data_IF_695349549645
#
_entry.id   IF_695349549645
#
_cell.length_a   1.000
_cell.length_b   1.000
_cell.length_c   1.000
_cell.angle_alpha   90.00
_cell.angle_beta   90.00
_cell.angle_gamma   90.00
#
_symmetry.space_group_name_H-M   'P 1'
#
loop_
_entity.id
_entity.type
_entity.pdbx_description
1 polymer ?
#
# COMPACT_ATOMS: atom_id res chain seq x y z
N UNK A 1 -5.83 -12.46 -62.42
CA UNK A 1 -5.15 -10.84 -62.29
C UNK A 1 -4.77 -10.95 -60.92
N UNK A 2 -3.92 -9.80 -60.29
CA UNK A 2 -2.92 -9.15 -59.70
C UNK A 2 -4.36 -9.39 -57.81
N UNK A 3 -5.07 -8.70 -58.22
CA UNK A 3 -6.17 -8.07 -57.11
C UNK A 3 -6.66 -9.98 -57.03
N UNK A 4 -7.43 -10.20 -57.48
CA UNK A 4 -8.00 -11.33 -57.25
C UNK A 4 -7.03 -12.58 -56.70
N UNK A 5 -5.72 -12.42 -56.81
CA UNK A 5 -4.81 -13.46 -56.55
C UNK A 5 -4.01 -13.12 -55.25
N UNK A 6 -4.51 -11.71 -55.01
CA UNK A 6 -3.52 -11.32 -53.71
C UNK A 6 -4.66 -11.90 -52.52
N UNK A 7 -3.44 -12.34 -51.08
CA UNK A 7 -3.72 -12.77 -50.38
C UNK A 7 -3.71 -11.74 -48.72
N UNK A 8 -3.42 -10.20 -49.65
CA UNK A 8 -3.83 -9.28 -48.79
C UNK A 8 -5.61 -8.78 -49.07
N UNK A 9 -6.13 -7.99 -48.47
CA UNK A 9 -7.23 -7.43 -49.00
C UNK A 9 -7.27 -6.12 -49.73
N UNK A 10 -8.24 -6.24 -51.04
CA UNK A 10 -7.47 -5.87 -52.21
C UNK A 10 -9.30 -5.61 -53.02
N UNK A 11 -9.38 -4.53 -53.14
CA UNK A 11 -10.49 -4.04 -53.91
C UNK A 11 -10.32 -3.48 -55.51
N UNK A 12 -11.24 -3.01 -56.16
CA UNK A 12 -11.37 -1.98 -57.56
C UNK A 12 -12.25 -1.58 -57.15
N UNK A 13 -12.91 -0.20 -57.18
CA UNK A 13 -13.88 0.86 -57.69
C UNK A 13 -13.83 1.18 -59.03
N UNK A 14 -14.41 0.50 -60.10
CA UNK A 14 -14.66 0.38 -61.55
C UNK A 14 -15.60 1.35 -61.61
N UNK A 15 -15.13 2.32 -63.19
CA UNK A 15 -15.99 2.96 -63.79
C UNK A 15 -16.75 4.18 -62.94
N UNK A 16 -17.56 4.99 -63.70
CA UNK A 16 -17.90 6.57 -63.32
C UNK A 16 -19.08 6.05 -62.03
N UNK A 17 -19.75 4.85 -61.81
CA UNK A 17 -20.75 4.40 -60.51
C UNK A 17 -19.32 3.80 -59.66
N UNK A 18 -17.98 3.55 -59.80
CA UNK A 18 -17.31 3.04 -58.31
C UNK A 18 -17.79 1.76 -58.11
N UNK A 19 -18.29 0.65 -59.12
CA UNK A 19 -18.47 -0.76 -58.61
C UNK A 19 -17.76 -1.14 -58.00
N UNK A 20 -18.20 -1.73 -57.33
CA UNK A 20 -16.96 -2.60 -55.88
C UNK A 20 -16.87 -3.65 -56.18
N UNK A 21 -15.21 -4.17 -56.89
CA UNK A 21 -14.66 -5.31 -57.04
C UNK A 21 -13.96 -5.80 -56.18
N UNK A 22 -13.96 -6.97 -55.38
CA UNK A 22 -12.54 -7.79 -54.43
C UNK A 22 -12.25 -8.84 -54.17
N UNK A 23 -11.32 -9.35 -53.63
CA UNK A 23 -10.88 -10.56 -53.53
C UNK A 23 -11.66 -10.85 -52.18
N UNK A 24 -11.25 -12.49 -52.14
CA UNK A 24 -11.79 -13.26 -50.73
C UNK A 24 -11.39 -12.62 -49.34
N UNK A 25 -9.79 -12.10 -49.50
CA UNK A 25 -9.34 -11.81 -48.29
C UNK A 25 -9.97 -10.26 -48.05
N UNK A 26 -10.91 -9.47 -49.09
CA UNK A 26 -11.20 -8.35 -48.46
C UNK A 26 -12.92 -8.57 -48.15
N UNK A 27 -13.31 -9.69 -48.40
CA UNK A 27 -14.53 -10.00 -48.15
C UNK A 27 -15.43 -9.85 -46.76
N UNK A 28 -14.32 -9.62 -46.02
CA UNK A 28 -14.54 -10.15 -44.08
C UNK A 28 -15.05 -8.01 -43.80
N UNK A 29 -14.25 -7.38 -44.79
CA UNK A 29 -14.43 -5.84 -44.35
C UNK A 29 -15.59 -5.46 -44.38
N UNK A 30 -16.91 -5.85 -45.56
CA UNK A 30 -18.12 -5.26 -45.62
C UNK A 30 -18.96 -5.85 -44.70
N UNK A 31 -18.60 -6.82 -44.48
CA UNK A 31 -19.13 -7.91 -43.22
C UNK A 31 -20.68 -8.79 -43.59
N UNK A 32 -21.31 -8.55 -43.14
CA UNK A 32 -22.83 -9.09 -43.94
C UNK A 32 -23.41 -8.51 -45.37
N UNK A 33 -22.55 -7.40 -45.69
CA UNK A 33 -22.99 -6.42 -46.43
C UNK A 33 -22.50 -7.65 -47.64
N UNK A 34 -21.27 -8.54 -47.77
CA UNK A 34 -20.80 -9.78 -48.30
C UNK A 34 -21.99 -10.76 -48.62
N UNK A 35 -22.84 -11.61 -49.78
CA UNK A 35 -21.67 -11.12 -51.09
C UNK A 35 -22.30 -9.86 -52.11
N UNK A 36 -23.70 -9.38 -51.44
CA UNK A 36 -24.33 -8.39 -52.69
C UNK A 36 -23.63 -6.97 -52.23
N UNK A 37 -22.49 -7.20 -51.83
CA UNK A 37 -21.46 -5.64 -52.18
C UNK A 37 -20.48 -5.70 -53.22
N UNK A 38 -20.43 -7.21 -54.05
CA UNK A 38 -19.40 -7.56 -55.17
C UNK A 38 -20.57 -6.84 -56.19
N UNK A 39 -19.57 -6.19 -57.28
CA UNK A 39 -20.33 -5.18 -57.99
C UNK A 39 -21.92 -4.22 -57.90
N UNK A 40 -21.61 -4.11 -56.53
CA UNK A 40 -22.77 -3.06 -55.82
C UNK A 40 -21.89 -1.81 -56.23
N UNK A 41 -22.84 -0.35 -56.08
CA UNK A 41 -22.13 0.99 -56.04
C UNK A 41 -21.36 1.29 -54.76
N UNK A 42 -20.06 1.91 -54.73
CA UNK A 42 -19.53 1.80 -53.64
C UNK A 42 -20.05 2.92 -52.30
N UNK A 43 -21.37 4.03 -52.99
CA UNK A 43 -21.97 5.13 -52.17
C UNK A 43 -22.78 3.80 -51.24
N UNK A 44 -23.79 2.69 -51.80
CA UNK A 44 -24.23 2.33 -51.66
C UNK A 44 -23.91 1.18 -50.46
N UNK A 45 -23.05 0.76 -50.73
CA UNK A 45 -21.97 -0.12 -49.75
C UNK A 45 -21.74 0.12 -48.66
N UNK A 46 -20.92 1.58 -48.67
CA UNK A 46 -20.11 2.43 -47.66
C UNK A 46 -21.25 3.89 -47.25
N UNK A 47 -22.45 3.81 -47.63
CA UNK A 47 -23.78 4.59 -47.03
C UNK A 47 -23.43 5.43 -45.52
N UNK A 48 -22.76 4.30 -44.66
CA UNK A 48 -22.65 4.79 -43.33
C UNK A 48 -21.30 5.74 -42.87
N UNK A 49 -20.40 5.47 -44.08
CA UNK A 49 -18.89 6.16 -44.20
C UNK A 49 -18.65 7.06 -45.39
N UNK A 50 -20.16 7.40 -45.90
CA UNK A 50 -19.68 7.69 -47.55
C UNK A 50 -19.36 9.27 -47.40
N UNK A 51 -19.80 10.26 -46.31
CA UNK A 51 -19.21 11.45 -46.56
C UNK A 51 -17.50 11.39 -46.07
N UNK A 52 -17.74 10.08 -45.64
CA UNK A 52 -15.88 10.67 -45.06
C UNK A 52 -15.01 9.84 -46.08
N UNK A 53 -15.51 9.14 -47.30
CA UNK A 53 -14.56 8.73 -48.25
C UNK A 53 -14.81 9.22 -49.54
N UNK A 54 -16.29 9.24 -49.78
CA UNK A 54 -16.42 10.24 -51.23
C UNK A 54 -15.30 11.40 -51.80
N UNK A 55 -14.93 12.55 -50.32
CA UNK A 55 -14.31 13.24 -50.98
C UNK A 55 -12.70 12.83 -51.79
N UNK A 56 -12.28 11.47 -51.34
CA UNK A 56 -10.70 11.04 -51.34
C UNK A 56 -11.01 10.51 -52.91
N UNK A 57 -12.27 9.70 -52.91
CA UNK A 57 -12.53 9.39 -54.14
C UNK A 57 -12.20 10.48 -55.25
N UNK A 58 -12.98 11.55 -55.29
CA UNK A 58 -12.68 12.52 -55.97
C UNK A 58 -11.90 13.13 -56.21
N UNK A 59 -11.00 13.07 -55.58
CA UNK A 59 -9.34 13.92 -55.04
C UNK A 59 -8.62 13.48 -56.11
N UNK A 60 -9.12 11.65 -55.94
CA UNK A 60 -8.07 10.66 -57.05
C UNK A 60 -8.25 10.99 -58.05
N UNK A 61 -9.69 10.99 -58.51
CA UNK A 61 -9.94 10.79 -60.12
C UNK A 61 -9.90 12.16 -60.61
N UNK A 62 -9.91 13.11 -59.63
CA UNK A 62 -9.21 14.64 -60.44
C UNK A 62 -8.14 15.16 -60.43
N UNK A 63 -7.47 14.67 -59.85
CA UNK A 63 -5.61 14.59 -59.61
C UNK A 63 -5.05 13.70 -60.68
N UNK A 64 -5.49 12.73 -60.25
CA UNK A 64 -5.20 11.30 -61.21
C UNK A 64 -3.74 10.88 -60.24
N UNK A 65 -3.35 11.05 -58.91
CA UNK A 65 -2.61 10.79 -57.46
C UNK A 65 -3.46 10.25 -56.98
N UNK A 66 -1.91 9.31 -56.44
CA UNK A 66 -2.51 8.01 -55.47
C UNK A 66 -2.47 8.93 -54.01
N UNK A 67 -3.43 8.22 -52.92
CA UNK A 67 -3.17 8.68 -51.83
C UNK A 67 -3.08 7.52 -50.45
N UNK A 68 -2.46 8.00 -49.73
CA UNK A 68 -2.50 6.91 -48.08
C UNK A 68 -2.48 7.44 -47.05
N UNK A 69 -3.39 7.04 -46.62
CA UNK A 69 -4.23 7.07 -44.95
C UNK A 69 -4.06 6.21 -44.23
N UNK A 70 -3.20 6.61 -42.76
CA UNK A 70 -3.03 5.66 -41.94
C UNK A 70 -3.76 6.21 -40.64
N UNK A 71 -4.15 5.17 -40.28
CA UNK A 71 -4.90 4.59 -39.10
C UNK A 71 -6.33 5.60 -38.63
N UNK A 72 -7.17 5.60 -40.27
CA UNK A 72 -7.96 6.48 -40.24
C UNK A 72 -9.24 6.04 -39.32
N UNK A 73 -9.91 7.07 -38.83
CA UNK A 73 -11.66 7.00 -37.97
C UNK A 73 -12.68 6.50 -38.69
N UNK A 74 -13.02 5.09 -38.78
CA UNK A 74 -14.35 5.17 -39.51
C UNK A 74 -15.59 4.29 -39.02
N UNK A 75 -16.15 5.07 -38.46
CA UNK A 75 -17.18 4.62 -37.45
C UNK A 75 -18.27 3.67 -38.11
N UNK A 76 -17.64 2.35 -38.90
CA UNK A 76 -18.89 1.50 -39.77
C UNK A 76 -19.79 0.65 -38.89
N UNK A 77 -21.16 0.97 -39.36
CA UNK A 77 -22.28 0.34 -38.71
C UNK A 77 -22.89 -1.28 -39.42
N UNK A 78 -21.32 -2.00 -39.34
CA UNK A 78 -21.71 -3.69 -40.29
C UNK A 78 -22.83 -4.73 -39.41
N UNK A 79 -22.68 -4.25 -37.86
CA UNK A 79 -23.54 -5.14 -37.34
C UNK A 79 -25.16 -4.37 -36.64
N UNK A 80 -25.21 -3.31 -37.60
CA UNK A 80 -26.54 -2.36 -36.76
C UNK A 80 -25.99 -1.69 -35.85
N UNK A 81 -25.45 -1.39 -35.14
CA UNK A 81 -24.52 -0.44 -34.73
C UNK A 81 -23.69 0.17 -34.95
N UNK A 82 -22.81 1.50 -34.99
CA UNK A 82 -21.85 2.05 -35.14
C UNK A 82 -20.71 1.57 -34.22
N UNK A 83 -19.51 1.04 -34.93
CA UNK A 83 -18.40 0.22 -34.20
C UNK A 83 -17.32 1.05 -34.21
N UNK A 84 -16.51 1.54 -33.04
CA UNK A 84 -15.49 2.33 -32.80
C UNK A 84 -14.26 1.58 -34.06
N UNK A 85 -14.07 1.83 -35.66
CA UNK A 85 -12.84 1.20 -36.85
C UNK A 85 -11.81 2.26 -36.89
N UNK A 86 -11.08 1.36 -37.11
CA UNK A 86 -9.43 2.40 -37.29
C UNK A 86 -9.09 1.39 -38.77
N UNK A 87 -8.35 2.09 -39.72
CA UNK A 87 -8.35 1.78 -41.20
C UNK A 87 -7.22 2.22 -41.61
N UNK A 88 -5.98 1.61 -42.33
CA UNK A 88 -4.94 2.17 -42.65
C UNK A 88 -5.33 1.42 -44.29
N UNK A 89 -5.02 2.55 -45.77
CA UNK A 89 -5.57 2.38 -46.78
C UNK A 89 -5.12 2.88 -47.98
N UNK A 90 -4.87 2.49 -48.91
CA UNK A 90 -4.38 3.56 -50.44
C UNK A 90 -5.19 3.83 -51.24
N UNK A 91 -5.51 4.48 -52.14
CA UNK A 91 -6.58 4.51 -53.26
C UNK A 91 -5.56 4.99 -53.75
N UNK A 92 -5.24 3.68 -55.12
CA UNK A 92 -4.23 4.32 -56.26
C UNK A 92 -5.34 4.12 -57.55
N UNK A 93 -5.18 5.10 -58.57
CA UNK A 93 -5.81 5.44 -59.79
C UNK A 93 -5.63 4.60 -60.90
N UNK A 94 -6.47 3.77 -61.78
CA UNK A 94 -6.22 2.66 -62.82
C UNK A 94 -6.61 3.88 -63.90
N UNK A 95 -5.52 3.70 -64.85
CA UNK A 95 -5.63 4.47 -65.71
C UNK A 95 -6.20 3.28 -67.10
N UNK A 96 -7.34 3.98 -68.03
CA UNK A 96 -7.72 3.13 -68.87
C UNK A 96 -6.91 3.29 -70.34
N UNK A 97 -7.23 2.58 -71.20
CA UNK A 97 -6.71 2.94 -72.40
C UNK A 97 -6.55 4.08 -73.19
N UNK A 98 -7.06 4.93 -72.89
CA UNK A 98 -7.39 6.37 -73.45
C UNK A 98 -6.74 7.39 -72.69
N UNK A 99 -5.81 6.80 -71.12
CA UNK A 99 -5.16 7.48 -70.51
C UNK A 99 -6.05 8.57 -69.71
N UNK A 100 -7.70 8.23 -69.42
CA UNK A 100 -8.18 8.56 -68.17
C UNK A 100 -8.21 7.45 -67.21
N UNK A 101 -9.10 7.59 -66.38
CA UNK A 101 -9.02 7.10 -64.91
C UNK A 101 -10.33 6.56 -65.07
N UNK A 102 -9.84 4.96 -65.48
CA UNK A 102 -11.03 4.15 -65.13
C UNK A 102 -11.43 3.34 -64.13
N UNK A 103 -10.25 3.81 -63.05
CA UNK A 103 -11.06 3.34 -61.94
C UNK A 103 -10.07 3.82 -60.32
N UNK A 104 -10.28 3.21 -59.28
CA UNK A 104 -9.30 3.00 -58.27
C UNK A 104 -8.75 1.77 -57.85
N UNK A 105 -7.72 1.40 -57.49
CA UNK A 105 -7.64 0.45 -57.12
C UNK A 105 -7.26 0.69 -55.33
N UNK A 106 -7.88 -0.14 -53.96
CA UNK A 106 -7.88 0.12 -52.96
C UNK A 106 -6.87 -0.84 -52.37
N UNK A 107 -6.19 -1.19 -51.19
CA UNK A 107 -5.49 -1.84 -50.89
C UNK A 107 -5.41 -1.58 -49.01
N UNK A 108 -6.17 -1.72 -47.91
CA UNK A 108 -6.09 -1.74 -47.10
C UNK A 108 -6.24 -2.68 -46.17
N UNK A 109 -5.83 -2.14 -45.24
CA UNK A 109 -6.74 -3.09 -43.41
C UNK A 109 -7.09 -2.42 -42.23
N UNK A 110 -7.81 -2.90 -41.47
CA UNK A 110 -8.34 -2.35 -40.62
C UNK A 110 -6.98 -2.56 -39.05
N UNK A 111 -6.99 -1.70 -38.62
CA UNK A 111 -5.88 -1.75 -37.62
C UNK A 111 -6.50 -0.67 -36.71
N UNK A 112 -8.12 -1.32 -35.79
CA UNK A 112 -8.25 -1.01 -34.66
C UNK A 112 -7.61 -1.41 -33.83
N UNK A 113 -7.51 -2.74 -33.68
CA UNK A 113 -7.08 -3.33 -32.32
C UNK A 113 -5.56 -2.78 -32.31
N UNK A 114 -5.22 -2.43 -33.24
CA UNK A 114 -3.64 -1.76 -32.92
C UNK A 114 -3.47 -0.25 -32.22
N UNK A 115 -4.48 0.48 -33.16
CA UNK A 115 -5.07 1.98 -32.13
C UNK A 115 -5.24 1.60 -30.98
N UNK A 116 -6.32 0.85 -30.59
CA UNK A 116 -6.55 0.59 -29.33
C UNK A 116 -5.65 0.30 -28.17
N UNK A 117 -4.60 -1.13 -28.74
CA UNK A 117 -3.84 -1.24 -27.67
C UNK A 117 -2.24 -0.23 -27.46
N UNK A 118 -2.21 0.66 -28.62
CA UNK A 118 -1.22 1.55 -28.33
C UNK A 118 -2.24 2.71 -27.10
N UNK A 119 -3.36 3.06 -27.77
CA UNK A 119 -3.99 3.53 -27.15
C UNK A 119 -3.93 3.67 -25.43
N UNK A 120 -4.32 2.03 -25.21
CA UNK A 120 -4.34 1.56 -24.01
C UNK A 120 -2.90 1.59 -23.02
N UNK A 121 -1.78 1.74 -23.85
CA UNK A 121 -0.76 1.71 -23.45
C UNK A 121 -0.03 2.56 -23.11
N UNK A 122 -0.30 3.43 -23.67
CA UNK A 122 -0.31 5.22 -23.65
C UNK A 122 -0.91 5.49 -22.29
N UNK A 123 -2.65 5.09 -21.72
CA UNK A 123 -2.82 5.50 -20.61
C UNK A 123 -2.25 4.95 -19.68
N UNK A 124 -2.11 3.40 -19.69
CA UNK A 124 -1.15 2.68 -18.35
C UNK A 124 0.36 3.38 -17.87
N UNK A 125 0.99 3.81 -19.22
CA UNK A 125 2.23 4.69 -18.95
C UNK A 125 1.95 6.10 -18.34
N UNK A 126 1.06 6.88 -18.57
CA UNK A 126 0.83 8.32 -17.76
C UNK A 126 0.50 8.01 -16.35
N UNK A 127 -0.70 6.59 -16.75
CA UNK A 127 -1.44 6.52 -15.22
C UNK A 127 0.25 5.89 -14.18
N UNK A 128 0.66 5.52 -14.69
CA UNK A 128 2.28 4.45 -13.73
C UNK A 128 3.27 5.46 -13.08
N UNK A 129 3.04 6.48 -14.64
CA UNK A 129 3.97 7.79 -13.64
C UNK A 129 3.16 9.21 -12.70
N UNK A 130 2.40 8.96 -12.75
CA UNK A 130 1.57 9.59 -11.86
C UNK A 130 1.20 9.33 -10.83
N UNK A 131 0.93 7.59 -10.28
CA UNK A 131 0.92 7.06 -9.05
C UNK A 131 2.45 7.21 -8.67
N UNK A 132 3.37 6.73 -9.21
CA UNK A 132 5.05 6.82 -9.28
C UNK A 132 5.12 7.88 -8.46
N UNK A 133 5.22 9.32 -9.04
CA UNK A 133 4.78 10.52 -8.31
C UNK A 133 4.58 10.80 -7.30
N UNK A 134 3.15 10.46 -6.70
CA UNK A 134 2.34 10.76 -6.20
C UNK A 134 2.64 10.05 -4.90
N UNK A 135 2.34 11.00 -3.53
CA UNK A 135 2.38 10.60 -2.05
C UNK A 135 1.42 10.64 -1.35
N UNK A 136 0.03 10.87 -1.77
CA UNK A 136 -1.01 11.13 -1.59
C UNK A 136 -2.60 9.96 -2.14
N UNK A 137 -2.61 9.06 -1.40
CA UNK A 137 -3.34 8.05 -1.60
C UNK A 137 -4.89 8.56 -2.02
N UNK A 138 -5.63 9.34 -1.16
CA UNK A 138 -6.57 10.28 -2.30
C UNK A 138 -6.67 10.83 -3.41
N UNK A 139 -5.67 11.64 -3.82
CA UNK A 139 -4.91 12.48 -4.50
C UNK A 139 -4.89 11.18 -6.36
N UNK A 140 -3.80 10.11 -5.36
CA UNK A 140 -3.94 9.22 -6.01
C UNK A 140 -4.82 8.37 -6.69
N UNK A 141 -6.50 8.37 -6.04
CA UNK A 141 -7.28 7.28 -6.75
C UNK A 141 -8.10 8.46 -7.22
N UNK A 142 -8.11 9.89 -6.80
CA UNK A 142 -8.55 10.79 -7.94
C UNK A 142 -8.39 10.80 -9.12
N UNK A 143 -7.11 10.94 -9.04
CA UNK A 143 -6.33 11.14 -10.49
C UNK A 143 -6.73 9.94 -11.24
N UNK A 144 -6.50 8.75 -10.85
CA UNK A 144 -6.61 7.63 -11.85
C UNK A 144 -8.06 7.06 -12.22
N UNK A 145 -9.10 7.70 -11.44
CA UNK A 145 -10.76 7.74 -11.81
C UNK A 145 -11.00 8.70 -12.65
N UNK A 146 -10.32 9.71 -12.46
CA UNK A 146 -10.60 10.91 -13.76
C UNK A 146 -9.43 10.49 -14.76
N UNK A 147 -8.87 10.19 -15.02
CA UNK A 147 -8.09 9.35 -15.87
C UNK A 147 -8.59 7.89 -17.06
N UNK A 148 -9.14 7.24 -16.21
CA UNK A 148 -9.62 6.24 -16.52
C UNK A 148 -10.84 6.90 -17.14
N UNK A 149 -12.01 7.36 -16.37
CA UNK A 149 -12.86 8.10 -16.75
C UNK A 149 -13.11 8.72 -18.34
N UNK A 150 -12.25 9.21 -18.20
CA UNK A 150 -11.57 10.13 -19.50
C UNK A 150 -11.34 8.81 -20.64
N UNK A 151 -10.32 7.97 -20.00
CA UNK A 151 -10.09 7.19 -21.17
C UNK A 151 -11.28 6.00 -21.71
N UNK A 152 -12.04 5.88 -20.85
CA UNK A 152 -12.99 5.12 -21.35
C UNK A 152 -14.35 5.93 -21.50
N UNK A 153 -14.06 7.07 -21.91
CA UNK A 153 -15.16 8.36 -22.19
C UNK A 153 -16.77 7.99 -21.45
N UNK A 154 -17.00 8.40 -20.19
CA UNK A 154 -17.79 7.73 -19.13
C UNK A 154 -18.55 8.69 -18.59
N UNK A 155 -19.42 8.65 -18.19
CA UNK A 155 -19.92 9.95 -17.48
C UNK A 155 -19.76 10.24 -15.60
N UNK A 156 -19.32 8.85 -14.87
CA UNK A 156 -18.89 9.00 -13.45
C UNK A 156 -17.84 7.52 -13.72
N UNK A 157 -16.65 7.85 -12.33
CA UNK A 157 -15.81 6.70 -12.05
C UNK A 157 -15.87 6.92 -10.24
N UNK A 158 -16.00 5.71 -9.76
CA UNK A 158 -16.30 4.96 -8.08
C UNK A 158 -15.49 4.29 -7.88
N UNK A 159 -14.59 4.34 -6.66
CA UNK A 159 -13.87 3.19 -5.98
C UNK A 159 -14.65 2.79 -4.70
N UNK A 160 -15.29 1.86 -4.94
CA UNK A 160 -16.07 1.00 -3.80
C UNK A 160 -15.70 -0.09 -3.43
N UNK A 161 -15.70 -0.36 -2.03
CA UNK A 161 -15.63 -0.97 -0.90
C UNK A 161 -16.36 -1.44 0.35
N UNK A 162 -15.95 -2.65 0.57
CA UNK A 162 -16.81 -2.71 1.86
C UNK A 162 -16.58 -2.58 2.71
N UNK A 163 -17.24 -2.07 4.26
CA UNK A 163 -16.16 -1.74 5.44
C UNK A 163 -16.83 -2.24 6.24
N UNK A 164 -15.71 -2.48 8.00
CA UNK A 164 -15.94 -3.53 8.55
C UNK A 164 -17.48 -3.97 9.03
N UNK A 165 -18.35 -2.74 8.81
CA UNK A 165 -19.74 -3.46 8.91
C UNK A 165 -20.71 -4.20 8.10
N UNK A 166 -19.58 -4.73 6.69
CA UNK A 166 -20.20 -5.17 5.87
C UNK A 166 -20.76 -4.73 4.57
N UNK A 167 -21.12 -3.05 5.29
CA UNK A 167 -21.81 -2.23 4.02
C UNK A 167 -20.65 -1.65 3.15
N UNK A 168 -21.51 -1.94 1.48
CA UNK A 168 -20.44 -1.06 0.87
C UNK A 168 -20.80 0.34 0.93
N UNK A 169 -19.43 1.15 0.32
CA UNK A 169 -19.02 2.54 0.41
C UNK A 169 -18.20 3.40 -0.35
N UNK A 170 -18.68 4.36 -0.83
CA UNK A 170 -17.76 4.90 -2.08
C UNK A 170 -16.89 5.15 -0.89
N UNK A 171 -14.75 4.91 -1.54
CA UNK A 171 -13.92 5.51 -1.38
C UNK A 171 -13.23 6.87 -1.95
N UNK A 172 -13.47 6.40 -3.28
CA UNK A 172 -13.37 7.97 -4.07
C UNK A 172 -13.95 7.99 -5.15
N UNK A 173 -14.56 9.29 -6.12
CA UNK A 173 -15.85 9.27 -7.07
C UNK A 173 -14.87 10.58 -8.22
N UNK A 174 -15.42 10.24 -9.28
CA UNK A 174 -15.44 11.44 -10.18
C UNK A 174 -16.23 10.80 -11.42
N UNK A 175 -16.58 12.24 -11.58
CA UNK A 175 -17.43 12.39 -13.17
C UNK A 175 -17.42 13.74 -14.09
N UNK A 176 -17.92 13.72 -14.43
CA UNK A 176 -17.62 14.80 -16.08
C UNK A 176 -18.95 15.70 -15.27
N UNK A 177 -19.80 15.48 -14.75
CA UNK A 177 -20.72 16.28 -14.19
C UNK A 177 -21.04 16.22 -12.70
N UNK A 178 -21.89 16.64 -12.18
CA UNK A 178 -22.16 16.27 -10.82
C UNK A 178 -23.13 15.00 -10.45
N UNK A 179 -22.92 14.16 -9.25
CA UNK A 179 -23.23 12.96 -8.44
C UNK A 179 -24.33 13.33 -7.43
N UNK A 180 -25.07 12.63 -7.89
CA UNK A 180 -25.92 12.92 -6.76
C UNK A 180 -25.53 11.88 -5.72
N UNK A 181 -25.61 12.11 -4.51
CA UNK A 181 -24.45 11.20 -3.56
C UNK A 181 -25.67 10.01 -2.94
N UNK A 182 -27.21 10.59 -3.25
CA UNK A 182 -28.08 9.64 -2.26
C UNK A 182 -28.15 8.46 -3.72
N UNK A 183 -28.37 9.05 -5.19
CA UNK A 183 -28.33 8.06 -6.19
C UNK A 183 -27.24 7.11 -5.86
N UNK A 184 -26.13 7.40 -5.85
CA UNK A 184 -24.91 6.73 -6.13
C UNK A 184 -25.13 5.87 -5.12
N UNK A 185 -25.31 5.94 -3.55
CA UNK A 185 -25.32 5.02 -2.92
C UNK A 185 -26.35 4.07 -3.04
N UNK A 186 -27.32 3.56 -3.61
CA UNK A 186 -28.45 3.08 -4.11
C UNK A 186 -28.10 2.40 -4.81
N UNK A 187 -27.07 2.90 -5.94
CA UNK A 187 -26.35 1.56 -6.98
C UNK A 187 -25.31 0.66 -6.32
N UNK A 188 -24.42 1.52 -5.59
CA UNK A 188 -23.61 0.72 -4.52
C UNK A 188 -23.84 -0.59 -3.59
N UNK A 189 -25.01 0.09 -2.88
CA UNK A 189 -25.92 -1.45 -2.20
C UNK A 189 -26.07 -2.59 -3.17
N UNK A 190 -26.58 -2.06 -4.20
CA UNK A 190 -26.71 -3.71 -4.92
C UNK A 190 -25.37 -4.45 -5.53
N UNK A 191 -23.96 -3.82 -5.22
CA UNK A 191 -23.18 -4.40 -5.40
C UNK A 191 -22.60 -4.99 -4.30
N UNK A 192 -23.11 -5.47 -3.57
CA UNK A 192 -22.12 -6.09 -1.91
C UNK A 192 -22.00 -7.47 -2.62
N UNK A 193 -23.15 -8.50 -3.54
CA UNK A 193 -22.47 -9.75 -3.84
C UNK A 193 -21.65 -9.44 -4.85
N UNK A 194 -20.84 -8.44 -6.11
CA UNK A 194 -20.04 -8.16 -6.58
C UNK A 194 -19.33 -8.11 -6.18
N UNK A 195 -18.77 -7.73 -5.32
CA UNK A 195 -17.62 -7.07 -3.93
C UNK A 195 -17.26 -8.45 -3.65
N UNK A 196 -18.31 -9.56 -3.38
CA UNK A 196 -17.72 -10.81 -1.96
C UNK A 196 -17.68 -11.89 -3.06
N UNK A 197 -18.29 -11.78 -4.33
CA UNK A 197 -17.43 -12.95 -5.42
C UNK A 197 -16.66 -12.58 -6.32
N UNK A 198 -15.77 -11.55 -6.45
CA UNK A 198 -15.07 -11.43 -7.08
C UNK A 198 -15.16 -10.99 -8.68
N UNK A 199 -16.65 -11.57 -8.82
CA UNK A 199 -16.90 -11.33 -10.68
C UNK A 199 -17.63 -10.43 -11.18
N UNK A 200 -17.07 -9.86 -12.25
CA UNK A 200 -17.50 -8.25 -12.51
C UNK A 200 -19.31 -8.60 -12.85
N UNK A 201 -19.74 -7.41 -12.74
CA UNK A 201 -20.99 -7.58 -12.76
C UNK A 201 -21.27 -5.96 -13.58
N UNK A 202 -22.13 -6.35 -15.01
CA UNK A 202 -22.75 -5.28 -15.97
C UNK A 202 -23.91 -5.30 -15.99
N UNK A 203 -24.61 -3.62 -16.33
CA UNK A 203 -25.72 -3.64 -16.68
C UNK A 203 -25.47 -2.62 -18.26
N UNK A 204 -26.14 -3.11 -19.25
CA UNK A 204 -25.89 -2.70 -20.50
C UNK A 204 -26.73 -1.58 -21.21
N UNK A 205 -27.99 -2.05 -20.57
CA UNK A 205 -29.14 -1.03 -20.54
C UNK A 205 -29.94 -1.13 -19.33
N UNK A 206 -30.38 0.36 -18.71
CA UNK A 206 -30.79 0.26 -17.67
C UNK A 206 -32.57 0.17 -17.89
N UNK A 207 -32.90 0.38 -19.35
CA UNK A 207 -34.48 0.47 -19.21
C UNK A 207 -34.87 -1.34 -19.63
N UNK A 208 -34.36 -1.71 -19.92
CA UNK A 208 -35.17 -3.56 -19.99
C UNK A 208 -34.32 -4.40 -19.29
N UNK A 209 -33.79 -3.90 -18.10
CA UNK A 209 -33.76 -5.03 -17.19
C UNK A 209 -34.37 -5.15 -15.50
N UNK A 210 -34.96 -6.42 -15.30
CA UNK A 210 -35.05 -6.77 -14.44
C UNK A 210 -34.47 -6.54 -13.01
N UNK A 211 -32.94 -6.40 -13.08
CA UNK A 211 -31.54 -6.70 -11.94
C UNK A 211 -31.83 -5.24 -11.34
N UNK A 212 -31.34 -5.50 -10.03
CA UNK A 212 -31.43 -4.87 -9.14
C UNK A 212 -30.81 -3.51 -9.50
N UNK A 213 -29.27 -4.41 -10.05
CA UNK A 213 -28.45 -2.88 -10.71
C UNK A 213 -29.02 -2.37 -10.99
N UNK A 214 -29.70 -2.45 -12.26
CA UNK A 214 -29.80 -1.83 -13.17
C UNK A 214 -31.19 -0.82 -12.76
N UNK A 215 -32.38 -0.94 -12.18
CA UNK A 215 -33.21 -0.74 -11.48
C UNK A 215 -32.53 0.60 -10.83
N UNK A 216 -31.77 0.51 -9.72
CA UNK A 216 -31.01 1.47 -9.03
C UNK A 216 -30.02 2.23 -10.15
N UNK A 217 -29.52 1.75 -11.11
CA UNK A 217 -28.56 2.37 -11.81
C UNK A 217 -29.83 3.51 -12.65
N UNK A 218 -30.95 3.37 -13.15
CA UNK A 218 -31.80 3.48 -14.24
C UNK A 218 -32.19 5.15 -13.02
N UNK A 219 -32.57 4.67 -11.54
CA UNK A 219 -33.13 5.93 -10.60
C UNK A 219 -31.95 6.62 -10.64
N UNK A 220 -30.71 6.70 -10.30
CA UNK A 220 -29.80 7.71 -10.84
C UNK A 220 -29.26 7.95 -11.48
N UNK A 221 -29.85 8.21 -13.16
CA UNK A 221 -29.50 8.04 -14.18
C UNK A 221 -28.80 8.25 -15.10
N UNK A 222 -28.62 6.75 -14.62
CA UNK A 222 -27.42 6.12 -15.63
C UNK A 222 -27.76 5.20 -16.92
N UNK A 223 -27.69 4.87 -17.83
CA UNK A 223 -28.02 3.86 -18.86
C UNK A 223 -27.23 3.14 -18.87
N UNK A 224 -26.09 2.94 -18.09
CA UNK A 224 -25.25 2.00 -18.42
C UNK A 224 -24.25 1.70 -17.60
N UNK A 225 -23.94 0.77 -16.48
CA UNK A 225 -23.03 0.50 -15.37
C UNK A 225 -22.22 -0.71 -15.72
N UNK A 226 -20.87 -0.76 -15.52
CA UNK A 226 -20.09 -2.12 -15.45
C UNK A 226 -19.33 -1.68 -13.58
N UNK A 227 -19.11 -2.79 -13.01
CA UNK A 227 -18.50 -2.96 -11.61
C UNK A 227 -17.66 -4.08 -11.77
N UNK A 228 -16.38 -3.72 -11.72
CA UNK A 228 -15.17 -4.49 -11.92
C UNK A 228 -14.29 -4.97 -10.62
N UNK A 229 -14.98 -5.80 -9.71
CA UNK A 229 -14.05 -6.31 -8.06
C UNK A 229 -12.71 -6.32 -8.65
N UNK A 230 -11.84 -6.49 -7.58
CA UNK A 230 -10.69 -6.68 -7.06
C UNK A 230 -10.75 -8.18 -6.26
N UNK A 231 -10.24 -9.21 -6.66
CA UNK A 231 -10.98 -10.23 -6.19
C UNK A 231 -9.68 -10.86 -4.56
N UNK A 232 -9.67 -9.83 -3.67
CA UNK A 232 -8.77 -10.54 -2.66
C UNK A 232 -9.60 -10.32 -0.92
N UNK A 233 -9.69 -11.38 -0.60
CA UNK A 233 -10.90 -11.39 0.42
C UNK A 233 -10.86 -10.85 1.71
N UNK A 234 -9.79 -9.97 2.18
CA UNK A 234 -9.51 -9.06 3.49
C UNK A 234 -10.38 -7.65 3.31
N UNK A 235 -10.20 -7.34 2.03
CA UNK A 235 -10.65 -5.94 1.75
C UNK A 235 -10.79 -5.88 0.21
N UNK A 236 -12.25 -6.09 0.10
CA UNK A 236 -12.40 -6.21 -1.38
C UNK A 236 -13.19 -4.87 -1.96
N UNK A 237 -12.77 -4.22 -3.10
CA UNK A 237 -12.63 -3.12 -3.74
C UNK A 237 -12.77 -2.95 -5.17
N UNK A 238 -14.04 -2.35 -5.72
CA UNK A 238 -14.05 -2.26 -7.10
C UNK A 238 -14.41 -1.14 -7.83
N UNK A 239 -13.70 -0.86 -8.83
CA UNK A 239 -14.14 0.38 -9.88
C UNK A 239 -15.29 -0.20 -10.05
N UNK A 240 -16.25 0.92 -10.20
CA UNK A 240 -17.90 1.21 -10.86
C UNK A 240 -17.46 2.22 -11.66
N UNK A 241 -18.05 2.40 -13.34
CA UNK A 241 -18.06 3.42 -14.32
C UNK A 241 -19.37 3.12 -14.53
N UNK A 242 -20.13 4.22 -14.81
CA UNK A 242 -21.35 4.33 -15.36
C UNK A 242 -21.46 5.72 -16.37
N UNK A 243 -22.40 5.39 -17.52
CA UNK A 243 -22.44 6.04 -18.66
C UNK A 243 -24.31 6.39 -18.81
N UNK A 244 -24.64 7.84 -18.86
CA UNK A 244 -25.72 7.96 -19.11
C UNK A 244 -26.87 7.50 -20.00
N UNK A 245 -26.50 6.77 -21.26
CA UNK A 245 -26.73 6.06 -21.89
C UNK A 245 -26.63 4.66 -22.19
N UNK A 246 -27.37 4.14 -22.79
CA UNK A 246 -27.15 2.60 -22.91
C UNK A 246 -25.60 2.06 -23.68
N UNK A 247 -25.10 1.34 -23.31
CA UNK A 247 -23.45 0.86 -23.76
C UNK A 247 -23.15 -0.45 -23.61
N UNK A 248 -23.15 -0.79 -24.50
CA UNK A 248 -22.57 -2.16 -24.54
C UNK A 248 -20.79 -2.37 -23.77
N UNK A 249 -20.41 -2.99 -22.67
CA UNK A 249 -19.13 -3.39 -22.69
C UNK A 249 -19.04 -4.06 -22.68
N UNK A 250 -17.26 -3.87 -23.22
CA UNK A 250 -16.73 -5.18 -23.69
C UNK A 250 -15.39 -6.07 -23.12
N UNK A 251 -14.73 -6.83 -23.04
CA UNK A 251 -13.91 -7.63 -22.56
C UNK A 251 -12.44 -6.54 -21.85
N UNK A 252 -12.54 -5.53 -23.20
CA UNK A 252 -11.58 -4.44 -23.11
C UNK A 252 -11.77 -3.61 -22.05
N UNK A 253 -12.59 -3.18 -22.00
CA UNK A 253 -13.38 -2.45 -20.67
C UNK A 253 -13.02 -2.39 -19.52
N UNK A 254 -13.74 -4.08 -19.18
CA UNK A 254 -13.03 -4.90 -17.74
C UNK A 254 -11.53 -5.05 -17.57
N UNK A 255 -10.52 -5.55 -18.61
CA UNK A 255 -9.66 -5.09 -18.19
C UNK A 255 -9.10 -4.42 -18.68
N UNK A 256 -8.97 -3.03 -18.78
CA UNK A 256 -8.30 -1.41 -18.61
C UNK A 256 -9.06 -1.44 -17.21
N UNK A 257 -10.23 -1.97 -16.31
CA UNK A 257 -10.67 -1.00 -15.39
C UNK A 257 -10.03 -2.28 -14.16
N UNK A 258 -9.26 -3.06 -14.54
CA UNK A 258 -9.13 -4.01 -13.46
C UNK A 258 -7.21 -3.81 -13.49
N UNK A 259 -6.61 -3.35 -14.65
CA UNK A 259 -5.72 -3.27 -14.65
C UNK A 259 -4.88 -1.80 -14.12
N UNK A 260 -6.18 -0.85 -14.46
CA UNK A 260 -6.01 0.50 -13.31
C UNK A 260 -6.00 -0.30 -11.76
N UNK A 261 -7.12 -0.35 -11.40
CA UNK A 261 -7.14 -1.44 -9.90
C UNK A 261 -5.98 -1.66 -9.34
N UNK A 262 -5.49 -2.41 -10.25
CA UNK A 262 -4.09 -3.21 -9.80
C UNK A 262 -3.03 -2.22 -9.59
N UNK A 263 -3.00 -1.58 -10.04
CA UNK A 263 -1.84 -0.19 -10.03
C UNK A 263 -1.96 0.77 -9.23
N UNK A 264 -3.56 1.08 -9.12
CA UNK A 264 -4.04 1.58 -7.50
C UNK A 264 -3.75 1.11 -6.53
N UNK A 265 -3.55 -0.28 -6.51
CA UNK A 265 -3.88 -0.66 -5.06
C UNK A 265 -2.00 -1.44 -4.61
N UNK A 266 -1.00 -1.39 -5.98
CA UNK A 266 0.21 -1.17 -5.73
C UNK A 266 0.92 0.04 -5.50
N UNK A 267 0.34 0.91 -5.48
CA UNK A 267 0.36 2.04 -4.94
C UNK A 267 0.07 2.41 -3.92
N UNK A 268 -1.11 2.17 -3.25
CA UNK A 268 -1.38 1.94 -2.00
C UNK A 268 -0.97 0.85 -1.08
N UNK A 269 -0.07 0.29 -1.66
CA UNK A 269 0.76 -1.08 -0.48
C UNK A 269 2.02 -0.19 -0.49
N UNK A 270 2.19 0.57 -1.37
CA UNK A 270 3.98 1.22 -2.13
C UNK A 270 4.14 2.43 -0.23
N UNK A 271 2.80 2.88 -0.77
CA UNK A 271 2.56 4.39 0.53
C UNK A 271 2.80 3.22 1.67
N UNK A 272 1.88 2.33 2.06
CA UNK A 272 1.52 2.09 3.55
C UNK A 272 3.15 1.60 3.89
N UNK A 273 4.02 0.82 2.75
CA UNK A 273 4.97 0.22 3.63
C UNK A 273 6.55 0.97 3.90
N UNK A 274 6.19 2.52 3.07
CA UNK A 274 6.75 3.94 3.28
C UNK A 274 6.48 4.37 4.49
N UNK A 275 5.35 4.64 4.80
CA UNK A 275 4.80 4.88 6.28
C UNK A 275 5.45 3.96 7.12
N UNK A 276 5.17 2.20 7.48
CA UNK A 276 6.20 1.52 8.46
C UNK A 276 7.28 2.05 8.09
N UNK A 277 8.37 1.93 7.23
CA UNK A 277 9.49 2.42 7.44
C UNK A 277 10.10 3.25 8.13
N UNK A 278 9.36 4.63 7.96
CA UNK A 278 9.80 5.89 8.32
C UNK A 278 9.07 5.81 9.75
N UNK A 279 8.34 5.11 10.53
CA UNK A 279 7.84 4.92 11.43
C UNK A 279 8.58 4.08 12.68
N UNK A 280 9.45 2.77 11.56
CA UNK A 280 10.48 1.74 12.47
C UNK A 280 11.84 2.51 12.41
N UNK A 281 12.42 3.16 11.52
CA UNK A 281 13.71 4.80 11.82
C UNK A 281 13.18 5.65 12.79
N UNK A 282 11.92 5.97 12.94
CA UNK A 282 11.27 7.15 14.38
C UNK A 282 12.10 6.45 15.30
N UNK A 283 11.20 5.25 15.54
CA UNK A 283 11.04 4.82 16.93
C UNK A 283 12.91 3.96 17.25
N UNK A 284 13.52 3.31 16.40
CA UNK A 284 14.31 3.47 15.81
C UNK A 284 15.79 5.10 16.72
N UNK A 285 15.86 5.71 16.18
CA UNK A 285 16.28 7.09 16.76
C UNK A 285 15.82 7.07 17.93
N UNK A 286 14.53 7.63 18.17
CA UNK A 286 14.18 7.85 19.75
C UNK A 286 14.60 6.72 20.59
N UNK A 287 15.04 5.40 20.23
CA UNK A 287 15.46 4.17 21.55
C UNK A 287 17.10 4.89 21.24
N UNK A 288 17.73 5.13 20.21
CA UNK A 288 19.11 5.29 20.38
C UNK A 288 19.83 6.88 21.17
N UNK A 289 18.70 7.44 20.89
CA UNK A 289 18.72 8.50 22.11
C UNK A 289 18.20 8.67 23.24
N UNK A 290 17.44 7.86 23.67
CA UNK A 290 17.38 7.29 25.21
C UNK A 290 18.59 6.50 25.50
N UNK A 291 19.19 5.69 25.15
CA UNK A 291 20.25 4.67 24.90
C UNK A 291 21.59 5.79 25.90
N UNK A 292 21.35 6.98 24.65
CA UNK A 292 22.73 8.02 24.71
C UNK A 292 22.39 8.65 26.06
N UNK A 293 21.20 8.99 26.32
CA UNK A 293 20.83 9.62 27.95
C UNK A 293 21.36 9.31 28.60
N UNK A 294 20.92 7.96 28.79
CA UNK A 294 21.38 7.26 29.95
C UNK A 294 23.15 7.20 30.40
N UNK A 295 23.81 6.86 28.98
CA UNK A 295 24.82 6.52 28.87
C UNK A 295 25.59 7.96 29.09
N UNK A 296 25.14 9.02 28.58
CA UNK A 296 26.17 10.46 29.32
C UNK A 296 25.30 10.64 30.63
N UNK A 297 24.37 10.15 31.59
CA UNK A 297 23.92 10.10 32.72
C UNK A 297 24.92 9.63 33.58
N UNK A 298 25.18 7.96 33.26
CA UNK A 298 26.17 7.61 33.76
C UNK A 298 27.73 7.89 33.78
N UNK A 299 28.18 8.85 32.78
CA UNK A 299 29.49 8.94 32.89
C UNK A 299 29.69 10.42 33.42
N UNK A 300 28.57 11.11 33.50
CA UNK A 300 28.70 12.60 33.87
C UNK A 300 28.49 12.59 36.14
N UNK A 301 27.54 11.62 36.02
CA UNK A 301 27.35 11.48 37.30
C UNK A 301 28.38 10.46 37.95
N UNK A 302 29.57 9.53 37.08
CA UNK A 302 30.63 8.55 37.68
C UNK A 302 31.73 9.94 37.80
N UNK A 303 31.90 10.75 37.27
CA UNK A 303 32.52 12.00 37.04
C UNK A 303 32.76 13.07 38.28
N UNK A 304 31.02 13.14 38.45
CA UNK A 304 31.22 13.87 39.79
C UNK A 304 31.69 13.16 41.22
N UNK A 305 31.44 11.94 40.57
CA UNK A 305 31.69 10.95 42.65
C UNK A 305 32.93 11.34 42.48
N UNK A 306 34.09 11.47 41.43
CA UNK A 306 35.61 11.41 41.76
C UNK A 306 36.28 10.20 41.87
N UNK A 307 37.22 9.97 42.49
CA UNK A 307 38.58 8.67 42.60
C UNK A 307 39.32 8.19 41.75
N UNK A 308 39.95 7.54 42.17
CA UNK A 308 41.33 6.76 41.24
C UNK A 308 40.75 5.73 40.28
N UNK A 309 39.28 5.57 40.99
CA UNK A 309 38.67 3.99 40.30
C UNK A 309 36.98 4.33 38.84
N UNK A 310 37.28 5.91 38.47
CA UNK A 310 36.51 6.03 37.25
C UNK A 310 35.91 5.93 36.48
N UNK A 311 37.09 5.50 35.86
CA UNK A 311 37.29 4.56 34.49
C UNK A 311 36.62 3.29 34.27
N UNK A 312 36.81 2.47 35.63
CA UNK A 312 36.23 1.26 35.66
C UNK A 312 35.35 1.04 36.34
N UNK A 313 34.39 2.36 36.93
CA UNK A 313 33.22 2.02 37.32
C UNK A 313 32.50 2.79 36.18
N UNK A 314 32.28 3.29 35.28
CA UNK A 314 31.91 3.72 33.96
C UNK A 314 31.82 2.57 33.33
N UNK A 315 33.43 1.69 32.62
CA UNK A 315 33.45 0.54 31.81
C UNK A 315 32.02 -0.44 32.31
N UNK A 316 31.99 -0.75 33.85
CA UNK A 316 31.12 -1.46 34.72
C UNK A 316 29.61 -1.26 34.54
N UNK A 317 29.43 0.13 34.77
CA UNK A 317 28.00 0.65 34.30
C UNK A 317 27.32 0.65 33.09
N UNK A 318 28.30 0.54 31.91
CA UNK A 318 27.77 0.95 30.65
C UNK A 318 27.64 -0.65 30.13
N UNK A 319 28.43 -1.27 30.89
CA UNK A 319 28.51 -3.05 30.48
C UNK A 319 27.50 -3.46 31.18
N UNK A 320 26.76 -2.76 32.50
CA UNK A 320 25.36 -3.29 32.62
C UNK A 320 24.15 -2.58 31.65
N UNK A 321 24.04 -1.46 30.91
CA UNK A 321 23.21 -1.02 30.59
C UNK A 321 23.58 -1.97 29.16
N UNK A 322 24.63 -2.15 28.86
CA UNK A 322 24.26 -2.86 27.59
C UNK A 322 24.11 -4.60 27.54
N UNK A 323 24.08 -4.87 28.81
CA UNK A 323 23.80 -6.30 28.99
C UNK A 323 21.86 -6.14 29.24
N UNK A 324 21.34 -4.93 29.55
CA UNK A 324 19.93 -4.98 29.79
C UNK A 324 19.39 -4.55 28.77
N UNK A 325 20.29 -3.99 27.49
CA UNK A 325 19.82 -3.95 25.68
C UNK A 325 19.93 -5.08 24.99
N UNK A 326 20.50 -5.92 25.44
CA UNK A 326 20.63 -7.28 24.92
C UNK A 326 19.48 -8.02 25.11
N UNK A 327 19.55 -8.08 26.55
CA UNK A 327 18.15 -8.95 26.77
C UNK A 327 16.47 -8.12 26.57
N UNK A 328 16.72 -6.80 26.18
CA UNK A 328 15.17 -6.11 25.31
C UNK A 328 15.24 -6.72 23.88
N UNK A 329 16.44 -6.67 23.72
CA UNK A 329 16.42 -7.04 22.05
C UNK A 329 16.44 -8.29 21.68
N UNK A 330 16.33 -9.49 22.69
CA UNK A 330 15.91 -10.81 22.29
C UNK A 330 14.29 -11.13 22.50
N UNK A 331 13.95 -9.88 23.84
CA UNK A 331 12.46 -9.66 23.73
C UNK A 331 11.62 -9.06 22.89
N UNK A 332 12.03 -8.49 21.48
CA UNK A 332 11.98 -7.38 20.83
C UNK A 332 11.26 -6.17 21.24
N UNK A 333 11.95 -5.96 22.44
CA UNK A 333 11.91 -4.47 22.74
C UNK A 333 10.79 -4.38 23.57
N UNK A 334 9.70 -5.42 23.92
CA UNK A 334 8.26 -5.78 24.89
C UNK A 334 8.30 -4.98 26.03
N UNK A 335 8.59 -6.18 26.38
CA UNK A 335 8.77 -6.15 27.69
C UNK A 335 10.19 -7.30 28.18
N UNK A 336 10.86 -7.01 29.06
CA UNK A 336 11.33 -8.39 29.86
C UNK A 336 11.31 -8.41 31.77
N UNK A 337 10.78 -9.49 32.01
CA UNK A 337 10.43 -10.00 33.10
C UNK A 337 11.77 -9.72 34.00
N UNK A 338 11.32 -9.12 35.20
CA UNK A 338 12.23 -8.49 36.57
C UNK A 338 13.02 -9.61 36.68
N UNK A 339 12.75 -10.95 36.59
CA UNK A 339 13.47 -11.86 37.47
C UNK A 339 14.56 -12.40 36.40
N UNK A 340 14.27 -11.95 35.21
CA UNK A 340 15.57 -12.07 33.96
C UNK A 340 16.62 -11.36 34.01
N UNK A 341 15.80 -9.65 34.36
CA UNK A 341 17.16 -9.05 34.68
C UNK A 341 18.27 -9.25 36.24
N UNK A 342 17.44 -10.12 37.03
CA UNK A 342 18.19 -10.73 38.51
C UNK A 342 19.04 -11.44 37.99
N UNK A 343 18.71 -12.54 37.01
CA UNK A 343 19.41 -13.59 36.45
C UNK A 343 20.72 -13.33 36.14
N UNK A 344 20.46 -12.05 35.45
CA UNK A 344 21.56 -11.57 33.97
C UNK A 344 22.36 -10.75 35.34
N UNK A 345 22.13 -9.97 36.02
CA UNK A 345 23.11 -8.89 37.01
C UNK A 345 23.77 -10.33 38.14
N UNK A 346 22.98 -11.52 38.22
CA UNK A 346 23.73 -12.09 39.02
C UNK A 346 24.91 -13.33 38.62
N UNK A 347 24.62 -13.17 37.21
CA UNK A 347 25.38 -13.98 36.49
C UNK A 347 26.62 -14.25 36.59
N UNK A 348 27.39 -13.09 36.36
CA UNK A 348 29.34 -12.66 37.02
C UNK A 348 29.72 -13.09 38.62
N UNK A 349 28.96 -13.64 39.66
CA UNK A 349 28.87 -14.19 41.07
C UNK A 349 28.38 -15.21 41.12
N UNK A 350 29.12 -16.19 40.53
CA UNK A 350 28.15 -17.52 40.97
C UNK A 350 28.60 -18.01 42.07
N UNK A 351 29.45 -17.55 43.03
CA UNK A 351 29.30 -18.45 44.45
C UNK A 351 28.41 -17.46 45.21
N UNK A 352 27.46 -16.72 44.83
CA UNK A 352 26.56 -15.61 45.53
C UNK A 352 24.85 -17.02 45.58
N UNK A 353 24.80 -16.63 47.28
CA UNK A 353 23.91 -16.94 47.82
C UNK A 353 22.48 -16.34 47.55
N UNK A 354 21.84 -16.21 46.36
CA UNK A 354 21.21 -15.22 46.19
C UNK A 354 19.76 -16.00 46.69
N UNK A 355 18.65 -15.70 47.32
CA UNK A 355 17.08 -15.88 47.01
C UNK A 355 16.49 -14.91 46.42
N UNK A 356 15.92 -15.16 45.11
CA UNK A 356 14.86 -14.11 44.21
C UNK A 356 13.27 -14.84 44.19
N UNK A 357 12.47 -13.76 44.88
CA UNK A 357 11.37 -14.50 45.39
C UNK A 357 9.95 -13.10 44.48
N UNK A 358 9.05 -13.50 43.90
CA UNK A 358 8.26 -12.35 43.09
C UNK A 358 7.53 -13.42 42.66
N UNK A 359 6.62 -12.68 41.47
CA UNK A 359 5.48 -12.47 40.69
C UNK A 359 6.06 -12.35 39.38
N UNK A 360 5.77 -12.81 38.68
CA UNK A 360 6.46 -12.28 37.04
C UNK A 360 5.80 -10.83 36.59
N UNK A 361 6.68 -9.96 36.57
CA UNK A 361 6.46 -8.44 36.39
C UNK A 361 6.71 -8.26 34.71
N UNK A 362 6.58 -8.19 34.05
CA UNK A 362 6.97 -7.78 32.82
C UNK A 362 7.13 -6.27 32.25
N UNK A 363 8.53 -5.59 32.56
CA UNK A 363 8.87 -4.11 32.62
C UNK A 363 8.77 -3.60 31.33
N UNK A 364 8.87 -2.30 30.48
CA UNK A 364 9.28 -1.48 29.70
C UNK A 364 10.28 -1.60 29.44
N UNK A 365 10.83 -1.46 28.61
CA UNK A 365 12.11 -0.83 28.26
C UNK A 365 13.07 0.15 29.14
N UNK A 366 12.20 1.24 29.37
CA UNK A 366 13.30 2.64 30.16
C UNK A 366 12.86 1.67 31.63
N UNK A 367 11.86 1.07 32.00
CA UNK A 367 12.27 0.44 33.58
C UNK A 367 13.12 -0.57 33.57
N UNK A 368 13.32 -1.18 32.63
CA UNK A 368 14.31 -2.20 32.37
C UNK A 368 15.94 -1.99 32.38
N UNK A 369 16.18 -1.22 31.94
CA UNK A 369 17.51 -0.35 31.62
C UNK A 369 17.70 0.67 33.20
N UNK A 370 16.48 0.92 33.69
CA UNK A 370 16.71 1.90 34.96
C UNK A 370 17.20 0.87 36.44
N UNK A 371 16.14 -0.52 36.15
CA UNK A 371 16.68 -1.23 37.60
C UNK A 371 17.60 -2.28 37.39
N UNK A 372 17.86 -2.91 35.89
CA UNK A 372 19.23 -3.22 35.94
C UNK A 372 20.34 -2.58 36.34
N UNK A 373 20.64 -1.44 36.20
CA UNK A 373 21.55 -0.44 36.83
C UNK A 373 21.14 -0.37 37.84
N UNK A 374 20.53 -0.50 39.07
CA UNK A 374 20.56 -0.25 40.27
C UNK A 374 20.63 -1.75 40.60
N UNK A 375 20.08 -2.50 40.54
CA UNK A 375 20.83 -4.06 41.04
C UNK A 375 22.09 -4.27 40.40
N UNK A 376 22.70 -3.76 39.38
CA UNK A 376 24.25 -4.23 39.42
C UNK A 376 24.62 -3.04 40.56
N UNK A 377 24.38 -2.47 40.58
CA UNK A 377 25.07 -0.98 41.74
C UNK A 377 24.72 -1.69 43.13
N UNK A 378 23.53 -2.38 43.86
CA UNK A 378 23.10 -2.86 44.46
C UNK A 378 24.17 -4.38 44.85
N UNK A 379 24.32 -5.24 44.00
CA UNK A 379 25.34 -6.04 43.77
C UNK A 379 26.73 -6.07 43.95
N UNK A 380 27.26 -5.24 43.41
CA UNK A 380 28.66 -4.23 43.51
C UNK A 380 29.19 -4.25 44.26
N UNK A 381 27.83 -3.50 45.25
CA UNK A 381 28.52 -2.76 46.72
C UNK A 381 27.97 -4.08 47.39
N UNK A 382 27.79 -5.02 47.35
CA UNK A 382 27.17 -6.13 48.25
C UNK A 382 28.77 -6.87 48.34
N UNK A 383 29.13 -7.08 47.20
CA UNK A 383 30.47 -7.44 46.80
C UNK A 383 31.81 -7.25 47.52
N UNK A 384 31.52 -5.83 47.67
CA UNK A 384 32.59 -4.90 47.69
C UNK A 384 32.36 -4.27 49.57
N UNK A 385 31.33 -4.50 49.92
CA UNK A 385 31.23 -4.42 51.18
C UNK A 385 30.08 -5.00 51.91
N UNK A 386 29.46 -5.83 51.28
CA UNK A 386 28.38 -6.13 51.78
C UNK A 386 28.45 -7.86 52.22
N UNK A 387 27.16 -8.81 52.15
CA UNK A 387 27.05 -10.15 52.09
C UNK A 387 28.04 -10.72 51.25
N UNK A 388 27.72 -10.41 49.96
CA UNK A 388 28.32 -11.13 48.96
C UNK A 388 30.00 -11.28 49.23
N UNK A 389 30.70 -10.20 49.93
CA UNK A 389 31.90 -10.14 50.27
C UNK A 389 32.57 -11.23 51.00
N UNK A 390 31.33 -12.28 51.48
CA UNK A 390 31.95 -12.98 52.75
C UNK A 390 31.14 -14.21 52.53
N UNK A 391 31.99 -15.20 53.25
CA UNK A 391 31.60 -16.80 52.97
C UNK A 391 30.62 -17.30 53.31
N UNK A 392 29.89 -17.04 53.84
CA UNK A 392 28.51 -17.35 54.39
C UNK A 392 27.41 -16.30 54.14
N UNK A 393 27.39 -14.78 53.69
CA UNK A 393 27.16 -13.89 53.73
C UNK A 393 25.47 -14.24 52.54
N UNK A 394 24.22 -13.90 53.18
CA UNK A 394 23.22 -14.28 52.18
C UNK A 394 22.43 -12.88 51.79
N UNK A 395 21.86 -12.64 50.44
CA UNK A 395 21.20 -11.88 49.65
C UNK A 395 19.79 -12.15 49.30
N UNK A 396 19.02 -11.40 49.79
CA UNK A 396 17.54 -12.29 49.52
C UNK A 396 17.18 -10.69 48.83
N UNK A 397 16.02 -10.99 48.05
CA UNK A 397 15.26 -10.24 46.90
C UNK A 397 14.15 -10.35 46.92
N UNK A 398 13.20 -9.89 47.60
CA UNK A 398 11.97 -9.97 47.39
C UNK A 398 10.88 -8.86 46.66
N UNK A 399 10.06 -9.51 45.40
CA UNK A 399 9.59 -8.11 44.86
C UNK A 399 8.50 -8.43 44.71
N UNK A 400 7.00 -7.58 44.71
CA UNK A 400 5.71 -7.31 44.19
C UNK A 400 5.39 -6.47 43.50
N UNK A 401 3.90 -6.69 42.72
CA UNK A 401 3.35 -5.93 42.20
C UNK A 401 1.96 -6.05 42.44
N UNK A 402 1.68 -4.89 42.93
CA UNK A 402 0.09 -4.36 44.08
C UNK A 402 -0.54 -3.05 43.21
N UNK A 403 -1.88 -2.63 42.97
CA UNK A 403 -2.22 -1.57 42.84
C UNK A 403 -2.21 -1.04 42.34
N UNK A 404 -1.04 -1.09 40.70
CA UNK A 404 0.00 -0.66 40.26
C UNK A 404 1.46 -0.02 40.60
N UNK A 405 1.63 -0.18 41.95
CA UNK A 405 2.69 -0.21 42.16
C UNK A 405 3.83 -1.22 42.50
N UNK A 406 5.17 -1.13 41.73
CA UNK A 406 5.82 -2.14 41.53
C UNK A 406 7.12 -2.48 42.85
N UNK A 407 7.24 -2.88 43.87
CA UNK A 407 8.11 -2.79 45.06
C UNK A 407 9.16 -3.85 45.07
N UNK A 408 10.18 -3.90 45.79
CA UNK A 408 11.45 -4.49 45.54
C UNK A 408 11.90 -4.26 46.98
N UNK A 409 12.27 -5.23 47.24
CA UNK A 409 12.75 -5.54 48.47
C UNK A 409 14.37 -6.27 48.85
N UNK A 410 15.21 -5.81 48.81
CA UNK A 410 16.46 -6.07 48.78
C UNK A 410 17.21 -6.22 50.33
N UNK A 411 17.66 -7.53 50.99
CA UNK A 411 18.18 -7.70 52.23
C UNK A 411 19.32 -8.49 52.22
N UNK A 412 20.27 -8.01 52.85
CA UNK A 412 22.17 -8.53 52.82
C UNK A 412 21.87 -9.47 54.85
N UNK A 413 22.26 -10.20 54.66
CA UNK A 413 22.52 -10.52 56.34
C UNK A 413 24.25 -10.83 56.59
N UNK A 414 24.98 -10.60 57.65
CA UNK A 414 26.09 -10.67 57.76
C UNK A 414 26.55 -11.17 58.60
N UNK A 415 27.59 -12.80 59.09
CA UNK A 415 27.61 -13.42 60.23
C UNK A 415 28.31 -12.37 61.34
N UNK A 416 29.26 -11.64 60.10
CA UNK A 416 30.42 -11.15 60.84
C UNK A 416 30.08 -9.77 61.23
N UNK A 417 29.69 -8.96 62.53
CA UNK A 417 29.45 -7.81 62.22
C UNK A 417 30.62 -6.49 62.31
N UNK A 418 30.15 -5.52 61.25
CA UNK A 418 30.78 -4.51 61.38
C UNK A 418 30.80 -3.26 62.26
N UNK A 419 32.38 -2.90 62.05
CA UNK A 419 32.93 -1.63 63.19
C UNK A 419 31.81 -0.66 63.20
N UNK A 420 31.65 0.06 63.46
CA UNK A 420 30.89 1.09 63.60
C UNK A 420 31.34 2.50 62.68
N UNK A 421 32.29 2.46 62.85
CA UNK A 421 33.11 3.42 61.99
C UNK A 421 33.09 3.23 60.26
N UNK A 422 32.59 1.66 59.97
CA UNK A 422 32.80 1.65 58.49
C UNK A 422 31.17 1.90 58.21
N UNK A 423 30.43 2.19 58.94
CA UNK A 423 28.87 2.12 59.15
C UNK A 423 28.23 3.30 58.21
N UNK A 424 29.15 4.60 58.58
CA UNK A 424 29.25 6.00 58.37
C UNK A 424 29.74 6.15 56.61
N UNK A 425 30.51 5.37 55.73
CA UNK A 425 30.25 6.08 54.72
C UNK A 425 29.55 5.67 53.56
N UNK A 426 28.66 6.96 53.27
CA UNK A 426 27.40 6.66 52.10
C UNK A 426 28.36 6.73 50.86
N UNK A 427 28.77 5.16 50.59
CA UNK A 427 29.38 5.48 49.28
C UNK A 427 28.53 6.31 48.46
N UNK A 428 29.71 6.68 47.39
CA UNK A 428 28.44 7.42 46.00
C UNK A 428 27.68 6.41 45.34
N UNK A 429 27.74 5.61 45.11
CA UNK A 429 26.62 4.50 44.70
C UNK A 429 25.46 4.71 45.31
N UNK A 430 25.20 5.48 46.20
CA UNK A 430 24.22 5.54 47.00
C UNK A 430 23.14 6.77 46.25
N UNK A 431 23.89 7.98 45.96
CA UNK A 431 23.70 9.22 45.52
C UNK A 431 23.20 9.00 43.86
N UNK A 432 23.52 8.00 42.98
CA UNK A 432 23.64 7.80 41.86
C UNK A 432 22.08 7.39 41.81
N UNK A 433 21.35 6.00 42.71
CA UNK A 433 20.54 5.30 42.99
C UNK A 433 19.21 6.31 43.38
N UNK A 434 19.38 6.77 44.32
CA UNK A 434 18.34 7.76 44.66
C UNK A 434 18.41 8.99 43.24
N UNK A 435 19.36 9.48 42.93
CA UNK A 435 18.93 9.99 41.78
C UNK A 435 17.92 9.56 40.33
N UNK A 436 18.66 8.51 40.38
CA UNK A 436 17.80 7.39 39.14
C UNK A 436 16.27 7.20 39.53
N UNK A 437 16.63 6.51 40.85
CA UNK A 437 14.83 6.58 41.04
C UNK A 437 13.99 7.74 41.14
N UNK A 438 14.41 8.64 41.48
CA UNK A 438 13.68 9.92 41.75
C UNK A 438 13.37 10.45 40.62
N UNK A 439 14.39 10.50 39.79
CA UNK A 439 14.19 11.27 38.37
C UNK A 439 14.25 10.44 37.03
N UNK A 440 13.90 9.19 36.94
CA UNK A 440 13.78 8.48 35.80
C UNK A 440 12.34 7.30 36.19
N UNK A 441 12.41 6.66 37.78
CA UNK A 441 11.46 6.42 37.36
C UNK A 441 10.10 6.85 38.80
N UNK A 442 10.37 7.59 39.17
CA UNK A 442 9.24 8.52 39.68
C UNK A 442 9.36 8.07 41.17
N UNK A 443 10.02 6.87 41.58
CA UNK A 443 10.19 6.41 42.68
C UNK A 443 10.10 6.80 43.62
N UNK A 444 10.26 5.91 45.06
CA UNK A 444 10.87 6.14 46.25
C UNK A 444 12.12 5.09 46.94
N UNK A 445 13.06 5.76 47.25
CA UNK A 445 14.15 4.17 47.91
C UNK A 445 14.42 4.80 49.67
N UNK A 446 14.00 3.59 50.06
CA UNK A 446 14.44 3.55 51.53
C UNK A 446 15.75 2.35 52.05
N UNK A 447 16.18 2.97 53.11
CA UNK A 447 17.43 2.13 53.34
C UNK A 447 17.90 2.01 54.39
N UNK A 448 17.99 0.97 54.82
CA UNK A 448 18.97 0.32 56.63
C UNK A 448 19.74 -0.26 56.30
N UNK A 449 20.93 0.40 57.24
CA UNK A 449 22.31 -0.13 57.26
C UNK A 449 22.04 -0.52 59.07
N UNK A 450 22.81 -2.08 59.18
CA UNK A 450 22.88 -1.77 60.44
C UNK A 450 24.05 -2.51 60.60
N UNK A 451 24.26 -3.37 61.93
CA UNK A 451 25.64 -4.27 62.42
C UNK A 451 25.63 -5.20 61.65
N UNK A 452 24.71 -6.04 61.77
CA UNK A 452 24.23 -7.50 61.09
C UNK A 452 23.59 -7.21 59.44
N UNK A 453 23.66 -6.43 58.71
CA UNK A 453 22.73 -6.69 57.58
C UNK A 453 22.61 -4.77 57.16
N UNK A 454 22.19 -4.93 55.66
CA UNK A 454 21.64 -3.56 54.79
C UNK A 454 20.61 -4.51 54.41
N UNK A 455 19.47 -3.40 54.12
CA UNK A 455 17.90 -3.41 53.91
C UNK A 455 17.78 -1.90 52.93
N UNK A 456 16.98 -2.51 51.79
CA UNK A 456 16.78 -1.50 51.01
C UNK A 456 15.33 -1.55 50.30
N UNK A 457 14.17 -0.73 50.37
CA UNK A 457 13.38 -1.04 49.85
C UNK A 457 13.28 0.14 48.92
N UNK A 458 12.63 -0.33 47.79
CA UNK A 458 12.29 0.43 46.40
C UNK A 458 10.63 0.36 45.82
N UNK A 459 10.66 1.55 46.10
CA UNK A 459 8.89 1.84 45.35
C UNK A 459 9.07 2.79 44.15
N UNK A 460 8.31 2.29 43.23
CA UNK A 460 7.65 2.72 41.77
C UNK A 460 6.97 2.65 41.27
N UNK A 461 6.03 3.63 41.04
CA UNK A 461 4.75 3.51 39.95
C UNK A 461 5.31 2.62 38.29
N UNK A 462 4.04 1.55 38.71
CA UNK A 462 4.31 0.91 37.70
C UNK A 462 2.65 1.16 36.30
N UNK A 463 3.17 1.49 35.32
CA UNK A 463 1.86 2.22 34.54
C UNK A 463 2.57 0.79 33.51
N UNK A 464 1.37 -0.32 33.40
CA UNK A 464 1.16 -1.14 32.32
C UNK A 464 1.02 -0.93 30.79
N UNK A 465 2.14 -1.37 30.14
CA UNK A 465 2.27 -1.20 28.62
C UNK A 465 0.81 -1.99 27.75
#
# INVERSE_FOLDING_TARGET
>A
SICLQSKFPTAIYWGRELRLLYNDAWSAIPGPRHPGALGARAQDVWSDIWDDIAPQFREVIATGEGMFVEDRFLPMARFGAPEETYWSYSFTPIRGEDGTIAGIFNSGSETTHAVLAQRQMRFFLDLSEHLRLGSDLSLGRATTLKMLGQHLGVAAALVVGLSYAAEPRVIASWSDGNLDQSKVLAVIQTLEETLRSGEPTMCINTEDAEQALCKAAAAAGWGAVLAVPMGRASHPIAIVVAQERPRAWTAFDSTTISEALERMDAFRQRLLAQDREEMVVREVDHRARNAMMVAQSIVNLTFAEGGEDVADKIRERLAALGRAQALLSKERWRSVDFAAILDQEFAPFPSLKATCTGPSVPLGPGMAQTLSLIIHELATNSVKYGAMGQADGQVSVVWDLRDGLFTMNWTEQVLVPRSQSDAVRTGFGTTLIDRVVRSQLRGRLERHLSTTGFACRLEVPFISF
#
